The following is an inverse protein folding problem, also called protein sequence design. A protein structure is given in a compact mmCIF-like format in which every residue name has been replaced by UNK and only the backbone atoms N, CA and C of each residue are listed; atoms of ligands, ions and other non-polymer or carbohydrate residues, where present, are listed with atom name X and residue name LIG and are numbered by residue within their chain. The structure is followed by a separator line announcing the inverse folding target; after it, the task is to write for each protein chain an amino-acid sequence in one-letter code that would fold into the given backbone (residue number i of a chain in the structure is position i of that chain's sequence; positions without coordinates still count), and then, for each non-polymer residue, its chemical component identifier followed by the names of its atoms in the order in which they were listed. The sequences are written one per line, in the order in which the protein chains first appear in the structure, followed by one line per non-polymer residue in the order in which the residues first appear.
data_IF_589538527549
#
_entry.id   IF_589538527549
#
_cell.length_a   1.000
_cell.length_b   1.000
_cell.length_c   1.000
_cell.angle_alpha   90.00
_cell.angle_beta   90.00
_cell.angle_gamma   90.00
#
_symmetry.space_group_name_H-M   'P 1'
#
loop_
_entity.id
_entity.type
_entity.pdbx_description
1 polymer ?
#
# COMPACT_ATOMS: atom_id res chain seq x y z
N UNK A 1 35.04 1.40 -9.48
CA UNK A 1 33.25 1.21 -10.29
C UNK A 1 32.27 1.14 -9.03
N UNK A 2 31.59 1.72 -8.18
CA UNK A 2 31.33 1.13 -7.13
C UNK A 2 29.67 -0.29 -7.99
N UNK A 3 29.65 -1.21 -7.46
CA UNK A 3 28.81 -1.85 -8.23
C UNK A 3 27.48 -1.74 -7.26
N UNK A 4 27.02 -0.55 -7.34
CA UNK A 4 25.90 -0.29 -6.48
C UNK A 4 24.58 -1.57 -6.65
N UNK A 5 24.31 -2.26 -6.27
CA UNK A 5 23.31 -3.26 -6.38
C UNK A 5 22.12 -2.60 -6.31
N UNK A 6 21.23 -3.42 -7.30
CA UNK A 6 20.29 -2.75 -7.86
C UNK A 6 19.00 -2.84 -6.52
N UNK A 7 19.61 -3.76 -5.47
CA UNK A 7 18.64 -4.16 -4.21
C UNK A 7 18.18 -5.26 -4.32
N UNK A 8 17.92 -5.63 -3.06
CA UNK A 8 18.23 -7.51 -2.73
C UNK A 8 17.40 -8.25 -3.52
N UNK A 9 16.39 -8.11 -4.50
CA UNK A 9 15.40 -8.56 -5.88
C UNK A 9 16.03 -8.34 -7.11
N UNK A 10 17.58 -8.03 -6.96
CA UNK A 10 18.21 -7.98 -8.28
C UNK A 10 17.82 -9.19 -8.86
N UNK A 11 17.94 -9.52 -10.35
CA UNK A 11 17.89 -10.46 -11.30
C UNK A 11 16.11 -10.93 -11.34
N UNK A 12 15.58 -11.10 -10.30
CA UNK A 12 14.02 -11.02 -10.21
C UNK A 12 13.02 -10.73 -11.12
N UNK A 13 12.44 -11.37 -11.97
CA UNK A 13 11.50 -10.58 -13.32
C UNK A 13 10.27 -11.13 -12.39
N UNK A 14 9.78 -9.91 -12.24
CA UNK A 14 8.12 -10.09 -12.21
C UNK A 14 7.04 -9.76 -13.56
N UNK A 15 5.88 -10.22 -13.71
CA UNK A 15 4.69 -9.90 -14.52
C UNK A 15 3.84 -9.17 -13.87
N UNK A 16 2.95 -8.60 -14.36
CA UNK A 16 2.40 -7.92 -13.56
C UNK A 16 0.85 -7.63 -14.76
N UNK A 17 0.07 -8.08 -14.15
CA UNK A 17 -1.46 -8.20 -14.71
C UNK A 17 -2.59 -7.88 -14.10
N UNK A 18 -2.20 -6.48 -13.05
CA UNK A 18 -3.10 -6.00 -12.43
C UNK A 18 -3.76 -4.34 -12.50
N UNK A 19 -4.50 -4.43 -11.93
CA UNK A 19 -5.13 -3.04 -11.49
C UNK A 19 -5.69 -2.23 -10.31
N UNK A 20 -6.41 -0.97 -10.39
CA UNK A 20 -5.96 -0.03 -9.17
C UNK A 20 -4.97 0.20 -8.64
N UNK A 21 -4.64 -0.72 -7.30
CA UNK A 21 -4.15 -0.42 -6.08
C UNK A 21 -3.24 -1.64 -5.42
N UNK A 22 -4.07 -2.31 -5.44
CA UNK A 22 -3.41 -3.37 -4.29
C UNK A 22 -2.36 -4.14 -5.25
N UNK A 23 -2.60 -4.76 -6.81
CA UNK A 23 -1.45 -5.45 -7.27
C UNK A 23 -0.08 -4.40 -8.01
N UNK A 24 -0.46 -3.33 -7.81
CA UNK A 24 0.58 -2.29 -8.36
C UNK A 24 1.24 -1.64 -7.74
N UNK A 25 0.78 -1.34 -6.30
CA UNK A 25 1.22 -0.96 -5.19
C UNK A 25 2.56 -2.44 -5.07
N UNK A 26 2.08 -3.34 -4.50
CA UNK A 26 2.70 -4.65 -4.42
C UNK A 26 4.19 -4.69 -5.51
N UNK A 27 3.38 -4.70 -6.77
CA UNK A 27 4.59 -4.59 -7.53
C UNK A 27 5.96 -3.96 -7.64
N UNK A 28 4.91 -2.03 -7.44
CA UNK A 28 6.26 -1.52 -7.08
C UNK A 28 6.95 -1.47 -6.10
N UNK A 29 6.58 -1.95 -5.14
CA UNK A 29 7.19 -2.82 -3.91
C UNK A 29 8.78 -3.26 -4.16
N UNK A 30 8.05 -4.53 -4.84
CA UNK A 30 8.96 -5.46 -5.38
C UNK A 30 9.85 -4.48 -6.55
N UNK A 31 9.47 -3.81 -7.20
CA UNK A 31 10.38 -2.85 -7.75
C UNK A 31 11.24 -2.10 -7.16
N UNK A 32 10.90 -1.34 -6.36
CA UNK A 32 11.45 -0.68 -5.38
C UNK A 32 12.75 -2.02 -4.76
N UNK A 33 12.50 -2.65 -4.35
CA UNK A 33 13.64 -3.96 -3.76
C UNK A 33 14.48 -3.88 -4.99
N UNK A 34 14.42 -3.69 -6.37
CA UNK A 34 15.61 -4.44 -7.43
C UNK A 34 14.90 -4.95 -8.26
N UNK A 35 13.41 -5.82 -8.31
CA UNK A 35 12.92 -6.30 -9.13
C UNK A 35 12.80 -5.88 -10.15
N UNK A 36 12.87 -6.82 -11.70
CA UNK A 36 12.78 -6.13 -12.91
C UNK A 36 11.07 -6.30 -13.23
N UNK A 37 10.27 -5.44 -13.33
CA UNK A 37 8.81 -5.32 -13.38
C UNK A 37 8.25 -5.16 -14.34
N UNK A 38 7.75 -5.87 -15.44
CA UNK A 38 6.84 -5.60 -16.89
C UNK A 38 4.92 -5.71 -16.37
N UNK A 39 4.85 -4.58 -16.50
CA UNK A 39 3.24 -4.48 -16.67
C UNK A 39 2.58 -4.33 -17.49
N UNK A 40 1.33 -5.28 -17.56
CA UNK A 40 0.89 -5.45 -19.16
C UNK A 40 -0.24 -5.05 -18.50
N UNK A 41 -1.00 -3.71 -19.81
CA UNK A 41 -2.11 -3.47 -19.90
C UNK A 41 -2.46 -3.49 -21.17
N UNK A 42 -4.09 -3.39 -20.87
CA UNK A 42 -4.84 -3.47 -22.01
C UNK A 42 -5.22 -1.89 -22.65
N UNK A 43 -6.04 -2.32 -23.45
CA UNK A 43 -6.71 -0.68 -24.46
C UNK A 43 -7.69 -0.14 -23.16
N UNK A 44 -8.06 -0.44 -22.40
CA UNK A 44 -8.72 0.02 -21.50
C UNK A 44 -7.97 0.76 -20.51
N UNK A 45 -8.07 1.96 -19.84
CA UNK A 45 -6.98 2.53 -19.09
C UNK A 45 -7.10 2.00 -17.70
N UNK A 46 -5.83 1.73 -17.50
CA UNK A 46 -6.19 1.58 -15.67
C UNK A 46 -6.56 2.75 -15.01
N UNK A 47 -7.77 2.17 -13.91
CA UNK A 47 -7.91 3.42 -13.34
C UNK A 47 -7.07 3.68 -12.29
N UNK A 48 -5.81 3.16 -11.97
CA UNK A 48 -4.74 3.71 -11.36
C UNK A 48 -3.92 4.99 -12.16
N UNK A 49 -4.05 5.05 -12.97
CA UNK A 49 -3.72 6.19 -14.20
C UNK A 49 -4.74 7.30 -13.95
N UNK A 50 -5.78 7.15 -13.14
CA UNK A 50 -6.49 8.57 -13.39
C UNK A 50 -6.78 9.00 -11.52
N UNK A 51 -6.22 8.32 -10.96
CA UNK A 51 -6.53 8.27 -9.22
C UNK A 51 -5.67 9.75 -9.08
N UNK A 52 -6.75 10.38 -8.02
CA UNK A 52 -6.21 11.99 -7.72
C UNK A 52 -5.23 13.19 -8.85
N UNK A 53 -6.04 12.87 -10.45
CA UNK A 53 -5.55 13.70 -11.56
C UNK A 53 -4.37 13.73 -11.53
N UNK A 54 -4.24 14.32 -12.57
CA UNK A 54 -2.45 15.11 -13.22
C UNK A 54 -2.80 15.71 -14.37
N UNK A 55 -1.41 15.69 -14.86
CA UNK A 55 -1.30 17.11 -15.84
C UNK A 55 -1.36 16.48 -17.10
N UNK A 56 -1.06 14.62 -16.87
CA UNK A 56 -1.12 13.96 -18.65
C UNK A 56 -2.10 12.89 -17.71
N UNK A 57 -3.21 12.73 -19.30
CA UNK A 57 -4.10 11.14 -19.04
C UNK A 57 -3.68 10.07 -18.47
N UNK A 58 -2.67 10.06 -18.35
CA UNK A 58 -2.00 8.34 -17.75
C UNK A 58 -1.07 8.42 -16.56
N UNK A 59 -0.76 9.80 -16.37
CA UNK A 59 -0.09 10.20 -15.15
C UNK A 59 -0.34 10.78 -14.13
N UNK A 60 -1.45 9.95 -13.51
CA UNK A 60 -2.04 10.87 -11.88
C UNK A 60 -0.86 10.71 -11.10
N UNK A 61 -1.50 11.41 -9.79
CA UNK A 61 -0.69 11.40 -9.11
C UNK A 61 -0.49 10.17 -8.22
N UNK A 62 -1.43 9.12 -8.51
CA UNK A 62 -1.51 7.45 -7.79
C UNK A 62 -0.14 6.87 -8.95
N UNK A 63 -0.62 7.05 -10.45
CA UNK A 63 0.11 6.65 -11.41
C UNK A 63 1.61 6.75 -11.18
N UNK A 64 2.26 7.70 -10.98
CA UNK A 64 4.03 8.33 -10.73
C UNK A 64 4.42 7.95 -9.91
N UNK A 65 3.66 7.52 -8.59
CA UNK A 65 3.85 6.54 -7.43
C UNK A 65 3.93 5.16 -7.69
N UNK A 66 2.84 4.52 -7.88
CA UNK A 66 2.42 3.18 -8.35
C UNK A 66 3.11 2.74 -9.39
N UNK A 67 3.36 3.11 -10.45
CA UNK A 67 4.19 2.56 -11.96
C UNK A 67 5.78 2.83 -12.00
N UNK A 68 6.33 3.69 -11.03
CA UNK A 68 7.97 3.70 -10.66
C UNK A 68 8.63 2.65 -11.00
N UNK A 69 9.51 2.37 -11.65
CA UNK A 69 10.46 1.20 -11.36
C UNK A 69 9.86 0.60 -12.41
N UNK A 70 8.71 0.56 -13.25
CA UNK A 70 8.32 -0.34 -13.95
C UNK A 70 8.42 -0.35 -15.90
N UNK A 71 8.45 -1.27 -16.73
CA UNK A 71 8.45 -0.79 -18.20
C UNK A 71 6.90 -1.69 -18.16
N UNK A 72 6.37 -1.03 -19.36
CA UNK A 72 4.77 -1.19 -19.73
C UNK A 72 4.89 -0.95 -20.90
N UNK A 73 3.94 -2.85 -21.08
CA UNK A 73 3.95 -3.28 -22.36
C UNK A 73 2.03 -3.32 -22.56
N UNK A 74 1.15 -3.21 -23.61
CA UNK A 74 0.02 -2.85 -23.93
C UNK A 74 -0.14 -3.77 -25.00
N UNK A 75 -1.09 -5.02 -24.56
CA UNK A 75 -1.65 -6.33 -25.06
C UNK A 75 -3.04 -6.37 -25.11
N UNK A 76 -3.44 -6.81 -26.42
CA UNK A 76 -4.88 -7.40 -26.38
C UNK A 76 -4.79 -8.46 -25.81
N UNK A 77 -5.33 -9.09 -24.98
CA UNK A 77 -4.96 -10.58 -24.25
C UNK A 77 -6.34 -11.07 -24.48
N UNK A 78 -7.47 -10.83 -25.77
CA UNK A 78 -8.13 -10.91 -26.49
C UNK A 78 -8.16 -11.15 -27.63
N UNK A 79 -6.92 -11.09 -28.02
CA UNK A 79 -6.36 -12.11 -29.44
C UNK A 79 -5.20 -12.93 -29.18
N UNK A 80 -5.53 -13.73 -29.93
CA UNK A 80 -4.29 -15.24 -29.67
C UNK A 80 -3.20 -14.73 -29.33
N UNK A 81 -2.97 -14.11 -30.42
CA UNK A 81 -1.48 -13.63 -30.70
C UNK A 81 -0.89 -12.94 -29.12
N UNK A 82 -1.93 -11.80 -28.96
CA UNK A 82 -1.61 -11.10 -27.48
C UNK A 82 -1.74 -12.28 -26.57
N UNK A 83 -2.23 -13.12 -26.36
CA UNK A 83 -2.00 -14.22 -25.17
C UNK A 83 -0.63 -14.97 -25.64
N UNK A 84 -0.46 -15.33 -26.87
CA UNK A 84 1.12 -15.69 -27.15
C UNK A 84 2.40 -15.05 -26.63
N UNK A 85 2.23 -13.69 -27.14
CA UNK A 85 3.19 -12.60 -26.44
C UNK A 85 3.03 -12.91 -24.57
N UNK A 86 2.05 -12.96 -24.00
CA UNK A 86 1.90 -13.02 -22.49
C UNK A 86 2.84 -13.97 -22.40
N UNK A 87 2.39 -15.35 -22.57
CA UNK A 87 2.62 -17.08 -22.43
C UNK A 87 4.49 -16.46 -22.50
N UNK A 88 4.76 -16.51 -23.90
CA UNK A 88 6.63 -15.83 -23.73
C UNK A 88 6.65 -15.04 -22.69
N UNK A 89 6.21 -13.85 -22.46
CA UNK A 89 6.84 -13.17 -21.33
C UNK A 89 7.09 -14.10 -20.07
N UNK A 90 5.70 -14.87 -19.56
CA UNK A 90 5.67 -15.69 -18.21
C UNK A 90 6.71 -16.56 -18.03
N UNK A 91 7.26 -16.83 -19.45
CA UNK A 91 8.00 -18.43 -19.05
C UNK A 91 9.40 -17.80 -18.94
N UNK A 92 9.63 -16.10 -19.62
CA UNK A 92 10.65 -16.00 -18.69
C UNK A 92 10.50 -14.70 -17.32
N UNK A 93 9.63 -15.02 -16.76
CA UNK A 93 9.29 -14.38 -15.30
C UNK A 93 9.50 -15.34 -14.25
N UNK A 94 9.96 -14.74 -13.18
CA UNK A 94 9.97 -15.41 -12.00
C UNK A 94 8.38 -15.53 -11.19
N UNK A 95 7.82 -15.00 -11.08
CA UNK A 95 6.78 -14.07 -10.45
C UNK A 95 5.94 -12.94 -11.05
N UNK A 96 4.05 -13.96 -11.66
CA UNK A 96 3.30 -13.26 -11.25
C UNK A 96 2.79 -12.67 -11.25
N UNK A 97 1.89 -11.75 -11.26
CA UNK A 97 0.81 -10.83 -10.10
C UNK A 97 0.17 -10.53 -10.95
N UNK A 98 -0.92 -10.84 -10.38
CA UNK A 98 -2.35 -10.56 -10.82
C UNK A 98 -3.29 -10.76 -10.04
N UNK A 99 -4.68 -9.59 -10.09
CA UNK A 99 -5.83 -9.31 -9.20
C UNK A 99 -6.78 -9.33 -9.93
N UNK A 100 -6.57 -9.77 -11.28
CA UNK A 100 -7.68 -10.43 -12.04
C UNK A 100 -8.97 -11.54 -11.62
N UNK A 101 -9.86 -11.50 -11.65
CA UNK A 101 -10.98 -12.69 -11.33
C UNK A 101 -10.57 -13.82 -11.67
N UNK A 102 -10.76 -15.28 -11.04
CA UNK A 102 -10.52 -16.37 -11.06
C UNK A 102 -11.03 -16.79 -12.43
N UNK A 103 -12.01 -16.72 -12.95
CA UNK A 103 -12.79 -16.62 -14.16
C UNK A 103 -12.26 -15.83 -15.29
N UNK A 104 -12.20 -14.69 -15.21
CA UNK A 104 -11.50 -13.76 -16.20
C UNK A 104 -9.91 -14.40 -16.13
N UNK A 105 -9.19 -14.33 -15.25
CA UNK A 105 -7.76 -15.23 -15.54
C UNK A 105 -7.84 -16.98 -16.64
N UNK A 106 -9.06 -17.73 -15.91
CA UNK A 106 -9.37 -19.24 -16.53
C UNK A 106 -9.88 -18.82 -18.20
N UNK A 107 -10.38 -17.86 -18.21
CA UNK A 107 -10.69 -17.37 -19.74
C UNK A 107 -10.06 -16.85 -20.58
N UNK A 108 -8.49 -16.49 -20.31
CA UNK A 108 -7.78 -16.15 -21.14
C UNK A 108 -6.63 -17.50 -20.60
N UNK A 109 -6.54 -18.44 -20.03
CA UNK A 109 -5.47 -19.56 -20.17
C UNK A 109 -4.76 -19.30 -19.35
N UNK A 110 -4.45 -17.72 -18.35
CA UNK A 110 -3.77 -17.05 -17.46
C UNK A 110 -3.78 -18.11 -16.09
N UNK A 111 -4.76 -18.81 -15.42
CA UNK A 111 -4.65 -19.31 -14.02
C UNK A 111 -3.33 -20.36 -13.98
N UNK A 112 -3.57 -20.65 -12.76
CA UNK A 112 -2.40 -21.57 -11.77
C UNK A 112 -2.14 -23.11 -12.43
N UNK A 113 -3.24 -23.19 -12.77
CA UNK A 113 -3.73 -25.50 -13.46
C UNK A 113 -3.51 -24.87 -15.04
N UNK A 114 -3.83 -24.01 -15.40
CA UNK A 114 -3.04 -23.89 -16.86
C UNK A 114 -1.81 -23.56 -17.14
N UNK A 115 -0.85 -22.97 -16.36
CA UNK A 115 0.26 -22.54 -16.56
C UNK A 115 1.02 -23.48 -15.53
N UNK A 116 0.61 -23.94 -14.39
CA UNK A 116 1.85 -25.07 -14.03
C UNK A 116 2.47 -26.14 -14.03
N UNK A 117 1.94 -26.89 -15.70
CA UNK A 117 2.66 -27.90 -16.29
C UNK A 117 4.00 -27.24 -16.96
N UNK A 118 3.70 -26.05 -17.98
CA UNK A 118 4.48 -25.84 -19.02
C UNK A 118 5.89 -24.60 -17.66
N UNK A 119 5.12 -24.12 -16.74
CA UNK A 119 5.86 -23.45 -16.07
C UNK A 119 5.97 -23.53 -14.40
N UNK A 120 6.89 -24.73 -14.21
CA UNK A 120 7.20 -25.19 -13.19
C UNK A 120 7.39 -24.49 -11.53
N UNK A 121 8.48 -23.12 -12.41
CA UNK A 121 9.37 -22.68 -11.45
C UNK A 121 8.02 -21.03 -11.58
N UNK A 122 7.52 -20.74 -12.11
CA UNK A 122 6.65 -19.15 -11.75
C UNK A 122 5.92 -19.44 -10.72
N UNK A 123 5.77 -18.67 -10.05
CA UNK A 123 5.44 -18.59 -8.63
C UNK A 123 4.29 -17.40 -9.29
N UNK A 124 2.93 -17.68 -9.01
CA UNK A 124 1.76 -17.24 -9.36
C UNK A 124 1.17 -16.53 -8.39
N UNK A 125 1.21 -15.22 -7.87
CA UNK A 125 0.72 -14.18 -6.82
C UNK A 125 -0.67 -13.94 -7.00
N UNK A 126 -1.56 -14.49 -6.93
CA UNK A 126 -2.92 -14.16 -6.96
C UNK A 126 -3.92 -13.54 -6.09
N UNK A 127 -4.00 -11.97 -6.14
CA UNK A 127 -4.67 -10.81 -5.00
C UNK A 127 -5.93 -10.98 -5.43
N UNK A 128 -7.01 -11.23 -4.97
CA UNK A 128 -8.32 -11.19 -5.05
C UNK A 128 -9.35 -10.47 -4.16
N UNK A 129 -10.49 -9.97 -4.23
CA UNK A 129 -11.42 -9.81 -2.99
C UNK A 129 -11.78 -10.43 -2.22
N UNK A 130 -12.16 -12.19 -2.35
CA UNK A 130 -12.44 -12.93 -1.53
C UNK A 130 -11.59 -14.75 -1.94
N UNK A 131 -11.55 -15.60 -0.87
CA UNK A 131 -11.00 -16.52 -1.01
C UNK A 131 -11.33 -17.50 -2.11
N UNK A 132 -10.54 -17.96 -3.01
CA UNK A 132 -10.95 -19.24 -4.38
C UNK A 132 -11.72 -20.09 -3.53
N UNK A 133 -12.66 -20.44 -3.88
CA UNK A 133 -13.05 -21.49 -3.36
C UNK A 133 -13.94 -21.35 -2.28
N UNK A 134 -14.75 -20.03 -2.34
CA UNK A 134 -15.49 -19.56 -1.74
C UNK A 134 -16.79 -19.42 -1.62
N UNK A 135 -17.10 -19.60 -2.80
CA UNK A 135 -18.16 -19.45 -3.77
C UNK A 135 -18.47 -17.89 -4.69
N UNK A 136 -17.69 -17.07 -3.54
CA UNK A 136 -17.44 -15.57 -3.88
C UNK A 136 -16.65 -14.73 -3.96
N UNK A 137 -15.34 -16.07 -5.10
CA UNK A 137 -14.24 -15.33 -5.38
C UNK A 137 -14.39 -14.37 -6.71
N UNK A 138 -15.58 -14.81 -7.13
CA UNK A 138 -15.67 -13.79 -8.95
C UNK A 138 -16.43 -12.40 -8.74
N UNK A 139 -17.04 -12.68 -7.33
CA UNK A 139 -17.46 -10.98 -6.76
C UNK A 139 -16.73 -9.90 -6.63
N UNK A 140 -17.19 -8.68 -7.40
CA UNK A 140 -16.83 -7.37 -7.43
C UNK A 140 -15.93 -6.96 -5.88
N UNK A 141 -15.38 -6.91 -5.58
CA UNK A 141 -14.30 -6.17 -4.87
C UNK A 141 -13.48 -4.73 -4.76
N UNK A 142 -13.50 -3.81 -3.93
CA UNK A 142 -12.97 -3.18 -3.53
C UNK A 142 -12.79 -2.68 -2.31
N UNK A 143 -12.18 -1.42 -2.11
CA UNK A 143 -11.51 -1.15 -0.84
C UNK A 143 -12.36 -0.83 0.14
N UNK A 144 -13.66 0.19 -0.24
CA UNK A 144 -14.66 0.54 1.01
C UNK A 144 -15.48 -0.62 0.86
N UNK A 145 -16.21 -1.29 -0.23
CA UNK A 145 -16.53 -2.67 0.01
C UNK A 145 -16.03 -3.68 0.89
N UNK A 146 -14.12 -3.67 1.42
CA UNK A 146 -13.81 -4.77 1.97
C UNK A 146 -13.36 -4.41 3.31
N UNK A 147 -13.70 -3.04 3.77
CA UNK A 147 -13.58 -2.25 4.80
C UNK A 147 -15.28 -2.27 5.73
N UNK A 148 -16.08 -2.14 4.72
CA UNK A 148 -17.66 -2.61 5.18
C UNK A 148 -17.76 -4.09 5.61
N UNK A 149 -17.22 -5.17 4.65
CA UNK A 149 -17.52 -6.22 4.94
C UNK A 149 -16.49 -7.19 6.40
N UNK A 150 -15.65 -6.42 6.40
CA UNK A 150 -14.53 -7.24 7.52
C UNK A 150 -14.88 -6.13 8.87
N UNK A 151 -15.76 -5.47 8.88
CA UNK A 151 -16.21 -4.90 10.21
C UNK A 151 -15.28 -3.47 10.51
N UNK A 152 -14.01 -3.37 9.49
CA UNK A 152 -13.41 -2.39 10.08
C UNK A 152 -13.90 -0.54 9.63
N UNK A 153 -15.25 -0.85 9.23
CA UNK A 153 -15.78 0.29 9.15
C UNK A 153 -16.86 0.94 10.43
N UNK A 154 -17.21 -0.16 11.06
CA UNK A 154 -17.94 -0.43 12.26
C UNK A 154 -17.18 -0.31 13.24
N UNK A 155 -15.85 -0.10 13.43
CA UNK A 155 -15.46 0.40 14.45
C UNK A 155 -14.98 1.77 14.88
N UNK A 156 -15.42 2.68 13.51
CA UNK A 156 -15.69 3.89 13.76
C UNK A 156 -16.88 4.12 14.43
N UNK A 157 -18.02 3.92 14.24
CA UNK A 157 -19.30 3.43 14.82
C UNK A 157 -19.22 3.44 16.04
N UNK A 158 -18.11 2.32 16.54
CA UNK A 158 -17.94 2.14 18.18
C UNK A 158 -17.50 2.84 19.07
N UNK A 159 -16.48 4.24 18.29
CA UNK A 159 -15.93 5.02 18.43
C UNK A 159 -17.09 6.38 18.45
N UNK A 160 -17.58 6.69 17.49
CA UNK A 160 -18.76 7.66 17.66
C UNK A 160 -20.23 7.55 16.93
N UNK A 161 -20.73 8.39 16.77
CA UNK A 161 -22.02 7.99 15.90
C UNK A 161 -22.44 7.43 14.34
N UNK A 162 -21.05 7.57 13.80
CA UNK A 162 -21.29 7.27 12.35
C UNK A 162 -20.18 5.80 11.90
N UNK A 163 -21.19 5.44 11.02
CA UNK A 163 -19.97 4.32 10.22
C UNK A 163 -18.94 5.23 9.49
N UNK A 164 -17.87 5.10 9.54
CA UNK A 164 -16.96 5.75 8.31
C UNK A 164 -16.05 4.69 7.78
N UNK A 165 -15.88 5.02 6.75
CA UNK A 165 -14.09 4.27 6.18
C UNK A 165 -13.38 5.13 6.67
N UNK A 166 -11.74 4.17 6.73
CA UNK A 166 -10.80 4.91 7.19
C UNK A 166 -10.24 5.62 5.72
N UNK A 167 -9.82 6.63 5.71
CA UNK A 167 -9.93 7.93 4.48
C UNK A 167 -8.85 7.89 4.05
N UNK A 168 -8.30 6.32 3.87
CA UNK A 168 -7.40 5.93 2.52
C UNK A 168 -7.59 4.62 2.32
N UNK A 169 -7.26 4.25 0.93
CA UNK A 169 -6.89 3.06 0.33
C UNK A 169 -6.42 1.92 1.40
N UNK A 170 -7.02 1.85 2.64
CA UNK A 170 -6.72 0.58 3.73
C UNK A 170 -6.50 -0.90 2.84
N UNK A 171 -7.68 -1.25 2.97
CA UNK A 171 -7.31 -3.10 2.33
C UNK A 171 -6.56 -3.12 1.21
N UNK A 172 -6.70 -2.11 0.08
CA UNK A 172 -5.45 -2.12 -0.83
C UNK A 172 -4.16 -2.29 -0.49
N UNK A 173 -3.60 -1.31 0.11
CA UNK A 173 -2.45 -1.29 1.10
C UNK A 173 -2.26 -2.21 1.80
N UNK A 174 -2.96 -2.69 2.83
CA UNK A 174 -2.97 -3.85 3.77
C UNK A 174 -2.51 -5.00 2.95
N UNK A 175 -3.29 -5.53 1.81
CA UNK A 175 -3.30 -6.38 1.33
C UNK A 175 -2.11 -6.43 0.23
N UNK A 176 -1.92 -5.37 -0.15
CA UNK A 176 -0.44 -4.74 -1.47
C UNK A 176 1.31 -6.14 -0.67
N UNK A 177 0.78 -5.10 0.88
CA UNK A 177 1.77 -5.37 1.81
C UNK A 177 2.00 -6.89 2.24
N UNK A 178 0.98 -7.48 2.43
CA UNK A 178 0.85 -8.71 2.88
C UNK A 178 1.07 -9.80 1.45
N UNK A 179 0.79 -9.44 0.17
CA UNK A 179 1.82 -9.86 -1.33
C UNK A 179 2.80 -10.13 -1.09
N UNK A 180 3.83 -8.94 -1.28
CA UNK A 180 4.88 -8.66 -1.14
C UNK A 180 5.59 -9.35 -0.12
N UNK A 181 4.87 -9.99 0.84
CA UNK A 181 5.78 -10.73 1.68
C UNK A 181 5.79 -12.36 1.32
N UNK A 182 4.45 -12.37 1.13
CA UNK A 182 3.90 -13.63 0.42
C UNK A 182 4.71 -14.22 -0.79
N UNK A 183 4.93 -13.19 -1.62
CA UNK A 183 6.20 -13.50 -3.46
C UNK A 183 7.05 -13.52 -2.72
N UNK A 184 7.88 -12.98 -1.49
CA UNK A 184 9.32 -12.72 -1.57
C UNK A 184 9.32 -14.09 -0.22
N UNK A 185 8.59 -14.60 0.28
CA UNK A 185 8.52 -15.93 0.83
C UNK A 185 8.40 -16.91 -0.47
N UNK A 186 7.66 -16.82 -1.14
CA UNK A 186 7.66 -17.81 -2.08
C UNK A 186 8.84 -18.06 -2.83
N UNK A 187 9.86 -16.68 -3.47
CA UNK A 187 10.97 -16.96 -3.98
C UNK A 187 11.89 -17.72 -3.04
N UNK A 188 11.96 -17.58 -2.00
CA UNK A 188 12.86 -17.94 -1.14
C UNK A 188 12.89 -19.87 -1.23
N UNK A 189 11.11 -20.31 -0.81
CA UNK A 189 10.58 -21.37 -0.77
C UNK A 189 11.20 -22.21 -1.87
N UNK A 190 11.03 -21.56 -3.52
CA UNK A 190 11.58 -21.98 -4.64
C UNK A 190 12.83 -22.41 -4.54
N UNK A 191 13.36 -21.72 -4.41
CA UNK A 191 15.08 -21.80 -4.06
C UNK A 191 15.52 -23.11 -3.12
N UNK A 192 15.18 -23.00 -2.17
CA UNK A 192 15.16 -24.43 -1.09
C UNK A 192 14.62 -25.46 -1.81
N UNK A 193 13.65 -25.64 -2.40
CA UNK A 193 12.83 -26.58 -2.44
C UNK A 193 12.83 -26.97 -3.91
N UNK A 194 13.38 -26.37 -5.08
CA UNK A 194 13.15 -26.62 -6.42
C UNK A 194 12.07 -26.58 -7.17
N UNK A 195 11.03 -26.20 -6.87
CA UNK A 195 9.23 -25.81 -7.36
C UNK A 195 8.89 -24.82 -6.82
N UNK A 196 7.85 -23.85 -7.76
CA UNK A 196 7.00 -22.56 -7.33
C UNK A 196 5.83 -23.24 -6.14
N UNK A 197 5.62 -21.92 -5.63
CA UNK A 197 4.14 -22.08 -4.86
C UNK A 197 3.38 -21.23 -5.71
N UNK A 198 2.00 -21.72 -5.91
CA UNK A 198 1.05 -20.59 -5.66
C UNK A 198 0.73 -20.11 -4.32
N UNK A 199 0.41 -18.40 -4.51
CA UNK A 199 -0.01 -17.81 -3.70
C UNK A 199 -1.32 -17.23 -3.73
N UNK A 200 -1.94 -17.21 -2.99
CA UNK A 200 -3.55 -16.87 -2.97
C UNK A 200 -3.39 -15.33 -2.07
N UNK A 201 -4.25 -14.53 -1.87
CA UNK A 201 -4.30 -13.38 -1.16
C UNK A 201 -5.81 -13.37 -1.46
N UNK A 202 -6.61 -13.00 -0.55
CA UNK A 202 -7.86 -12.08 -0.18
C UNK A 202 -8.37 -10.91 0.42
N UNK A 203 -8.09 -10.22 -0.28
CA UNK A 203 -8.66 -8.61 0.78
C UNK A 203 -9.08 -9.38 1.63
N UNK A 204 -10.34 -9.71 1.59
CA UNK A 204 -11.39 -9.92 2.97
C UNK A 204 -10.24 -10.42 4.21
N UNK A 205 -9.84 -11.65 3.80
CA UNK A 205 -8.71 -12.13 4.91
C UNK A 205 -7.52 -11.27 5.41
N UNK A 206 -7.42 -10.51 4.53
CA UNK A 206 -6.13 -9.37 4.92
C UNK A 206 -5.98 -8.60 5.91
N UNK A 207 -7.42 -8.23 5.73
CA UNK A 207 -7.66 -7.05 6.48
C UNK A 207 -8.55 -7.03 7.77
N UNK A 208 -9.39 -8.96 7.41
CA UNK A 208 -9.67 -9.35 8.95
C UNK A 208 -8.55 -9.22 9.62
N UNK A 209 -7.73 -10.42 9.09
CA UNK A 209 -6.10 -10.67 9.90
C UNK A 209 -5.66 -9.28 10.78
N UNK A 210 -5.38 -8.30 9.80
CA UNK A 210 -4.79 -7.13 9.96
C UNK A 210 -5.61 -6.23 11.36
N UNK A 211 -6.84 -6.33 11.81
CA UNK A 211 -7.33 -5.31 12.64
C UNK A 211 -7.83 -5.86 13.55
N UNK A 212 -8.32 -7.74 13.38
CA UNK A 212 -8.51 -9.15 14.86
C UNK A 212 -7.52 -8.73 15.44
N UNK A 213 -6.11 -8.74 15.32
CA UNK A 213 -5.27 -9.19 16.14
C UNK A 213 -5.22 -8.39 17.65
N UNK A 214 -5.96 -7.17 17.62
CA UNK A 214 -6.56 -6.77 19.02
C UNK A 214 -7.73 -6.50 19.24
N UNK A 215 -8.61 -6.58 18.32
CA UNK A 215 -10.22 -6.35 17.75
C UNK A 215 -10.86 -7.55 18.11
N UNK A 216 -10.02 -8.93 17.66
CA UNK A 216 -10.83 -10.39 18.66
C UNK A 216 -10.89 -10.35 19.76
N UNK A 217 -10.03 -9.51 20.85
CA UNK A 217 -10.36 -9.21 22.08
C UNK A 217 -10.49 -10.22 23.15
N UNK A 218 -11.68 -10.01 23.62
CA UNK A 218 -12.17 -10.98 24.63
C UNK A 218 -12.75 -12.17 24.06
N UNK A 219 -13.29 -11.88 23.04
CA UNK A 219 -14.27 -13.27 22.21
C UNK A 219 -13.18 -13.86 21.43
N UNK A 220 -11.38 -14.01 21.42
CA UNK A 220 -10.55 -14.82 21.80
C UNK A 220 -10.45 -16.29 22.66
N UNK A 221 -11.71 -15.92 23.81
CA UNK A 221 -11.96 -17.03 24.56
C UNK A 221 -13.68 -16.57 24.39
N UNK A 222 -13.89 -18.25 24.46
CA UNK A 222 -15.41 -18.54 24.75
C UNK A 222 -16.38 -17.60 25.86
N UNK A 223 -16.99 -16.91 25.09
CA UNK A 223 -17.73 -16.05 25.87
C UNK A 223 -17.69 -14.75 26.14
N UNK A 224 -16.59 -14.18 25.43
CA UNK A 224 -16.38 -12.75 25.66
C UNK A 224 -16.46 -12.25 24.40
N UNK A 225 -16.03 -10.96 24.77
CA UNK A 225 -16.83 -9.93 23.71
C UNK A 225 -15.70 -9.11 22.72
N UNK A 226 -16.06 -8.85 21.40
CA UNK A 226 -15.05 -8.44 20.91
C UNK A 226 -14.86 -7.13 20.99
N UNK A 227 -13.85 -6.11 20.48
CA UNK A 227 -13.31 -5.29 20.60
C UNK A 227 -12.45 -4.83 21.74
N UNK A 228 -11.56 -3.59 21.20
CA UNK A 228 -10.17 -3.52 22.42
C UNK A 228 -10.92 -2.06 23.13
N UNK A 229 -11.60 -2.12 24.00
CA UNK A 229 -11.85 -1.06 24.75
C UNK A 229 -11.10 0.12 24.27
N UNK A 230 -9.52 0.53 25.10
CA UNK A 230 -8.89 1.58 25.19
C UNK A 230 -9.09 1.74 23.76
N UNK A 231 -8.98 1.42 22.57
CA UNK A 231 -8.75 1.95 21.42
C UNK A 231 -10.15 2.15 20.59
N UNK A 232 -11.19 1.72 21.01
CA UNK A 232 -13.06 2.01 21.12
C UNK A 232 -13.36 2.75 21.94
N UNK A 233 -12.33 3.92 22.60
CA UNK A 233 -13.01 4.76 22.99
C UNK A 233 -13.05 6.25 22.27
N UNK A 234 -14.27 7.02 22.43
CA UNK A 234 -14.24 7.95 21.78
C UNK A 234 -13.95 9.54 22.23
N UNK A 235 -13.09 8.82 23.32
CA UNK A 235 -11.77 10.42 24.01
C UNK A 235 -11.02 10.35 23.83
N UNK A 236 -10.62 8.89 23.29
CA UNK A 236 -9.29 8.30 22.90
C UNK A 236 -8.55 9.65 21.34
N UNK A 237 -7.75 10.34 21.06
CA UNK A 237 -7.25 10.83 20.01
C UNK A 237 -6.48 11.87 20.70
N UNK A 238 -6.19 12.95 19.64
CA UNK A 238 -5.41 14.03 19.87
C UNK A 238 -6.30 15.11 20.80
N UNK A 239 -5.62 15.82 21.73
CA UNK A 239 -6.36 16.42 21.96
C UNK A 239 -6.08 18.03 22.24
N UNK A 240 -6.92 19.10 22.69
CA UNK A 240 -6.78 20.20 22.48
C UNK A 240 -5.41 20.41 23.18
N UNK A 241 -4.45 21.81 23.18
CA UNK A 241 -3.88 22.56 23.83
C UNK A 241 -4.89 23.96 23.72
N UNK A 242 -3.90 25.12 24.03
CA UNK A 242 -4.24 26.26 23.90
C UNK A 242 -4.29 26.73 22.61
N UNK A 243 -3.49 26.61 21.82
CA UNK A 243 -2.72 26.93 20.12
C UNK A 243 -3.16 25.75 19.26
N UNK A 244 -3.39 24.71 19.67
CA UNK A 244 -3.20 23.48 18.51
C UNK A 244 -4.07 22.10 18.88
N UNK A 245 -3.46 21.23 18.72
CA UNK A 245 -3.82 19.86 18.73
C UNK A 245 -2.68 18.86 18.98
N UNK A 246 -1.79 18.30 20.17
CA UNK A 246 -1.33 16.89 20.47
C UNK A 246 -1.88 15.84 20.40
N UNK A 247 -0.88 14.89 20.30
CA UNK A 247 -1.26 13.78 20.97
C UNK A 247 -0.13 13.35 21.60
N UNK A 248 -0.44 13.13 23.14
CA UNK A 248 0.50 12.82 23.99
C UNK A 248 -0.10 11.41 24.45
N UNK A 249 1.26 10.36 24.70
CA UNK A 249 0.71 9.34 24.95
C UNK A 249 1.43 8.73 26.88
N UNK A 250 1.49 9.15 27.83
CA UNK A 250 1.94 8.91 29.07
C UNK A 250 1.55 7.27 29.59
N UNK A 251 2.28 6.81 29.61
CA UNK A 251 2.30 5.19 29.37
C UNK A 251 2.22 4.59 31.30
N UNK A 252 3.98 5.45 31.25
CA UNK A 252 4.09 5.09 32.97
C UNK A 252 3.26 6.12 33.64
N UNK A 253 3.44 5.33 34.95
CA UNK A 253 2.76 5.89 36.08
C UNK A 253 3.42 7.49 36.53
N UNK A 254 4.70 7.44 36.24
CA UNK A 254 5.36 8.68 36.55
C UNK A 254 4.76 9.79 35.27
N UNK A 255 4.79 9.43 33.97
CA UNK A 255 4.67 10.37 32.61
C UNK A 255 3.10 10.77 33.43
N UNK A 256 1.99 9.83 34.12
CA UNK A 256 0.81 11.18 34.19
C UNK A 256 0.93 12.15 35.47
N UNK A 257 2.30 11.58 36.19
CA UNK A 257 2.33 12.77 37.88
C UNK A 257 2.96 14.15 36.97
N UNK A 258 4.35 13.85 36.23
CA UNK A 258 4.52 14.80 35.67
C UNK A 258 3.76 16.22 34.60
N UNK A 259 3.03 15.10 33.71
CA UNK A 259 1.78 16.11 33.41
C UNK A 259 1.07 16.45 34.26
N UNK A 260 0.46 16.15 35.05
CA UNK A 260 -0.60 16.59 36.26
C UNK A 260 0.33 17.89 37.06
N UNK A 261 1.67 17.78 37.52
CA UNK A 261 2.55 18.18 38.05
C UNK A 261 2.87 19.41 37.71
N UNK A 262 2.94 19.60 36.08
CA UNK A 262 3.61 20.72 35.41
C UNK A 262 2.07 21.69 35.30
N UNK A 263 0.87 21.85 35.76
CA UNK A 263 -0.44 22.41 35.52
C UNK A 263 -0.50 22.51 37.06
N UNK A 264 0.10 21.79 38.02
CA UNK A 264 -0.76 21.84 39.63
C UNK A 264 -1.50 21.17 39.90
N UNK A 265 -1.59 20.20 39.38
CA UNK A 265 -3.15 19.16 39.50
C UNK A 265 -2.78 17.51 39.85
N UNK A 266 -1.45 17.54 40.25
CA UNK A 266 -1.04 16.46 40.95
C UNK A 266 -1.96 15.85 41.84
N UNK A 267 -2.31 16.41 42.72
CA UNK A 267 -3.33 15.77 43.69
C UNK A 267 -5.07 15.29 43.23
N UNK A 268 -5.59 15.54 41.58
CA UNK A 268 -6.12 15.12 41.71
C UNK A 268 -6.13 13.44 41.06
N UNK A 269 -4.44 13.19 40.70
CA UNK A 269 -4.35 11.63 41.09
C UNK A 269 -4.22 10.91 41.59
N UNK A 270 -4.47 11.45 43.25
CA UNK A 270 -4.72 10.68 44.13
C UNK A 270 -6.26 9.59 44.44
N UNK A 271 -7.31 10.35 43.33
CA UNK A 271 -9.01 9.77 43.36
C UNK A 271 -8.86 9.06 41.88
N UNK A 272 -7.54 8.93 41.06
CA UNK A 272 -7.28 9.15 39.68
C UNK A 272 -7.70 7.40 39.51
N UNK A 273 -8.49 6.67 38.35
CA UNK A 273 -8.34 5.23 37.95
C UNK A 273 -7.22 5.04 37.37
N UNK A 274 -6.00 4.85 37.65
CA UNK A 274 -4.67 4.54 36.99
C UNK A 274 -3.69 4.06 37.86
N UNK A 275 -3.71 3.28 38.97
CA UNK A 275 -2.96 2.22 39.66
C UNK A 275 -2.13 1.40 38.99
N UNK A 276 -2.79 0.58 38.03
CA UNK A 276 -2.77 0.11 36.79
C UNK A 276 -2.97 0.00 35.61
N UNK A 277 -2.48 -0.35 34.44
CA UNK A 277 -2.69 -0.48 33.06
C UNK A 277 -4.30 -0.89 32.91
N UNK A 278 -5.11 -1.78 33.61
CA UNK A 278 -5.90 -2.94 33.39
C UNK A 278 -7.16 -1.75 34.11
N UNK A 279 -6.52 -0.97 35.24
CA UNK A 279 -7.53 -0.09 35.34
C UNK A 279 -7.77 1.60 34.74
N UNK A 280 -6.50 1.73 34.28
CA UNK A 280 -7.02 2.76 33.03
C UNK A 280 -7.59 2.24 32.01
N UNK A 281 -7.63 1.12 31.74
CA UNK A 281 -8.56 0.42 30.18
C UNK A 281 -10.30 0.78 31.05
N UNK A 282 -10.14 -0.68 32.39
CA UNK A 282 -11.91 -0.13 33.11
C UNK A 282 -12.03 1.84 32.89
N UNK A 283 -11.42 2.31 33.09
CA UNK A 283 -11.91 3.50 33.02
C UNK A 283 -11.35 4.45 32.30
N UNK A 284 -11.03 4.43 30.92
CA UNK A 284 -10.49 4.93 29.91
C UNK A 284 -10.89 6.46 29.72
N UNK A 285 -12.59 6.52 29.37
CA UNK A 285 -13.28 8.14 29.64
C UNK A 285 -13.06 9.21 30.73
N UNK A 286 -12.90 8.98 31.45
CA UNK A 286 -12.52 9.41 32.77
C UNK A 286 -11.05 9.37 32.57
N UNK A 287 -10.07 8.66 32.47
CA UNK A 287 -8.95 9.06 31.98
C UNK A 287 -8.20 9.77 31.31
N UNK A 288 -8.99 9.32 29.90
CA UNK A 288 -8.77 10.43 28.64
C UNK A 288 -9.42 12.23 28.70
N UNK A 289 -10.33 12.00 29.59
CA UNK A 289 -11.11 13.28 29.89
C UNK A 289 -10.03 14.03 30.79
N UNK A 290 -9.36 13.11 31.86
CA UNK A 290 -8.10 14.00 32.72
C UNK A 290 -7.35 14.44 31.43
N UNK A 291 -6.75 14.06 30.90
CA UNK A 291 -5.92 14.24 30.06
C UNK A 291 -5.89 15.25 29.05
N UNK A 292 -6.93 15.41 28.50
CA UNK A 292 -7.59 16.40 28.00
C UNK A 292 -7.60 17.56 28.57
N UNK A 293 -8.03 17.50 30.11
CA UNK A 293 -8.12 18.61 30.66
C UNK A 293 -7.09 19.15 30.93
N UNK A 294 -6.20 18.59 31.27
CA UNK A 294 -4.74 19.27 31.73
C UNK A 294 -3.68 19.41 30.26
N UNK A 295 -3.87 19.04 29.26
CA UNK A 295 -3.48 19.19 27.78
C UNK A 295 -3.86 20.99 27.32
N UNK A 296 -5.00 21.14 27.79
CA UNK A 296 -5.44 22.49 27.59
C UNK A 296 -4.81 23.70 28.23
N UNK A 297 -4.30 23.37 29.06
CA UNK A 297 -3.94 24.43 29.66
C UNK A 297 -2.56 24.69 29.76
N UNK A 298 -1.74 24.60 28.36
CA UNK A 298 -0.78 24.97 28.13
C UNK A 298 -0.88 25.28 26.38
N UNK A 299 -0.03 25.71 25.87
CA UNK A 299 0.53 25.78 24.44
C UNK A 299 1.05 24.35 23.74
N UNK A 300 1.05 23.69 22.79
CA UNK A 300 1.74 22.97 22.00
C UNK A 300 2.97 22.65 22.28
N UNK A 301 3.56 24.05 22.10
CA UNK A 301 5.33 24.37 22.12
C UNK A 301 5.74 23.74 23.68
N UNK A 302 4.84 23.83 24.66
CA UNK A 302 5.25 24.14 26.30
C UNK A 302 5.15 22.64 25.84
N UNK A 303 3.87 21.79 26.20
CA UNK A 303 3.85 20.51 25.82
C UNK A 303 4.95 20.09 25.47
N UNK A 304 5.23 19.76 24.35
CA UNK A 304 6.19 19.43 23.21
C UNK A 304 8.05 19.19 23.95
N UNK A 305 8.31 20.57 24.45
CA UNK A 305 9.47 20.68 25.45
C UNK A 305 9.53 19.94 26.64
N UNK A 306 8.26 19.71 27.65
CA UNK A 306 8.19 18.91 28.57
C UNK A 306 8.24 17.46 28.39
N UNK A 307 7.44 16.94 27.44
CA UNK A 307 7.23 15.38 26.78
C UNK A 307 9.03 15.31 26.50
N UNK A 308 9.42 15.77 25.48
CA UNK A 308 10.87 15.78 25.44
C UNK A 308 11.95 15.44 26.13
N UNK A 309 11.80 16.67 27.55
CA UNK A 309 12.59 16.52 28.86
C UNK A 309 12.34 15.62 29.54
N UNK A 310 11.50 14.77 29.34
CA UNK A 310 10.84 13.87 30.39
C UNK A 310 10.66 12.13 29.91
N UNK A 311 11.07 12.36 28.30
CA UNK A 311 10.91 10.86 27.51
C UNK A 311 9.65 10.16 27.64
N UNK A 312 8.39 11.65 27.34
CA UNK A 312 6.85 11.02 27.05
C UNK A 312 7.01 11.29 25.76
N UNK A 313 5.94 10.31 25.12
CA UNK A 313 5.81 10.16 23.48
C UNK A 313 4.76 11.28 23.52
N UNK A 314 4.98 12.44 22.69
CA UNK A 314 4.22 13.42 22.31
C UNK A 314 4.66 13.67 20.62
N UNK A 315 3.78 14.13 19.97
CA UNK A 315 3.68 14.69 18.53
C UNK A 315 2.80 15.68 18.89
N UNK A 316 2.51 16.94 18.04
CA UNK A 316 1.77 17.69 17.59
C UNK A 316 0.85 17.08 16.57
N UNK A 317 -0.25 17.67 16.13
CA UNK A 317 -1.07 16.73 14.73
C UNK A 317 -0.66 17.86 13.23
N UNK A 318 -0.12 17.51 12.42
CA UNK A 318 0.57 17.83 11.76
C UNK A 318 -0.67 17.84 10.27
N UNK A 319 -0.89 19.16 9.61
CA UNK A 319 -1.70 18.76 8.46
C UNK A 319 -1.57 18.54 7.37
N UNK A 320 -1.60 17.55 6.40
CA UNK A 320 -1.22 16.72 5.36
C UNK A 320 -0.65 18.11 4.45
N UNK A 321 -1.23 19.20 4.05
CA UNK A 321 -0.38 20.34 3.25
C UNK A 321 0.57 21.03 3.85
N UNK A 322 0.62 21.00 4.91
CA UNK A 322 1.89 21.31 6.01
C UNK A 322 3.10 20.02 5.68
N UNK A 323 2.85 18.54 5.75
CA UNK A 323 3.46 17.87 5.17
C UNK A 323 4.15 17.84 4.16
N UNK A 324 3.46 18.08 3.12
CA UNK A 324 3.64 18.44 1.71
C UNK A 324 4.58 19.96 1.90
N UNK A 325 4.14 20.85 2.58
CA UNK A 325 4.80 21.52 2.04
C UNK A 325 6.39 22.01 3.08
N UNK A 326 6.65 21.32 3.71
CA UNK A 326 7.95 21.86 4.77
C UNK A 326 8.49 20.70 4.65
N UNK A 327 9.85 20.41 3.78
CA UNK A 327 10.61 19.54 4.06
C UNK A 327 11.34 18.77 5.30
N UNK A 328 11.50 19.59 6.07
CA UNK A 328 11.91 18.92 7.78
C UNK A 328 10.29 18.37 8.18
N UNK A 329 9.16 18.43 8.03
CA UNK A 329 8.08 17.67 8.59
C UNK A 329 8.42 16.33 7.10
N UNK A 330 8.68 16.24 6.10
CA UNK A 330 8.26 15.07 5.94
C UNK A 330 9.80 14.77 5.33
N UNK A 331 10.92 14.90 5.91
CA UNK A 331 12.05 14.39 6.13
C UNK A 331 12.92 13.60 4.95
N UNK A 332 12.68 14.66 3.98
CA UNK A 332 13.38 13.73 2.80
C UNK A 332 12.73 12.70 1.76
N UNK A 333 10.85 12.27 2.74
CA UNK A 333 10.30 11.23 1.49
C UNK A 333 9.70 11.87 0.43
N UNK A 334 9.60 12.92 0.14
CA UNK A 334 9.13 13.92 -0.60
C UNK A 334 10.34 14.33 -1.47
N UNK A 335 10.22 13.58 -2.96
CA UNK A 335 11.33 14.16 -3.62
C UNK A 335 10.83 14.71 -4.99
N UNK A 336 11.52 16.66 -5.23
CA UNK A 336 10.57 16.69 -6.45
C UNK A 336 11.96 16.27 -7.50
N UNK A 337 11.08 15.95 -8.70
CA UNK A 337 11.89 15.24 -10.21
C UNK A 337 11.19 15.61 -11.01
N UNK A 338 11.60 15.87 -12.36
CA UNK A 338 10.77 15.93 -13.77
C UNK A 338 10.83 14.95 -14.52
N UNK A 339 9.51 14.41 -15.04
CA UNK A 339 9.04 13.42 -15.78
C UNK A 339 9.34 14.25 -16.94
N UNK A 340 9.77 13.11 -17.97
CA UNK A 340 9.96 13.81 -19.50
C UNK A 340 8.45 14.09 -20.14
N UNK A 341 7.18 13.62 -19.63
CA UNK A 341 5.76 13.14 -20.46
C UNK A 341 5.31 14.28 -19.49
N UNK A 342 5.25 14.21 -18.27
CA UNK A 342 4.44 15.11 -17.22
C UNK A 342 4.69 16.23 -16.97
N UNK A 343 6.05 16.50 -16.95
CA UNK A 343 7.02 17.78 -16.51
C UNK A 343 7.58 17.62 -15.42
N UNK A 344 7.41 18.56 -14.43
CA UNK A 344 7.98 18.83 -13.01
C UNK A 344 6.58 18.19 -11.94
N UNK A 345 7.15 17.51 -11.31
CA UNK A 345 6.52 16.71 -10.31
C UNK A 345 6.91 16.40 -9.02
N UNK A 346 6.20 16.12 -7.91
CA UNK A 346 7.25 15.47 -6.49
C UNK A 346 6.30 14.18 -6.34
N UNK A 347 7.72 13.00 -5.87
CA UNK A 347 7.21 12.10 -5.74
C UNK A 347 7.81 11.18 -4.08
N UNK A 348 7.11 10.18 -3.80
CA UNK A 348 7.05 9.77 -2.63
C UNK A 348 8.84 8.81 -2.86
N UNK A 349 9.44 9.08 -1.93
CA UNK A 349 11.18 8.32 -1.58
C UNK A 349 10.44 6.42 -1.66
N UNK A 350 11.55 5.60 -1.10
CA UNK A 350 11.42 4.48 -0.85
C UNK A 350 11.71 4.75 0.66
N UNK A 351 10.74 3.55 1.33
CA UNK A 351 11.17 4.06 2.87
C UNK A 351 12.11 3.03 3.56
N UNK A 352 12.61 1.82 2.12
CA UNK A 352 13.31 0.96 2.54
C UNK A 352 15.12 1.19 2.45
N UNK A 353 15.61 0.96 3.55
CA UNK A 353 17.45 1.66 3.85
C UNK A 353 17.88 -0.18 3.59
N UNK A 354 18.91 -0.63 3.09
CA UNK A 354 19.78 -1.66 2.98
C UNK A 354 21.37 -1.34 3.32
N UNK A 355 21.80 -1.94 4.12
CA UNK A 355 23.29 -1.10 4.93
C UNK A 355 22.92 0.53 4.00
N UNK A 356 22.21 1.01 4.96
CA UNK A 356 22.30 2.68 5.17
C UNK A 356 21.73 3.22 3.84
N UNK A 357 22.08 2.65 3.04
CA UNK A 357 21.08 3.11 1.51
C UNK A 357 19.81 2.86 1.32
N UNK A 358 19.62 4.45 0.89
CA UNK A 358 17.99 3.85 0.28
C UNK A 358 18.04 3.24 -0.85
N UNK A 359 16.65 2.23 -1.01
CA UNK A 359 16.19 1.68 -2.30
C UNK A 359 16.08 2.84 -3.59
N UNK A 360 16.86 2.07 -4.33
CA UNK A 360 16.79 2.89 -5.61
C UNK A 360 15.79 3.51 -6.69
N UNK A 361 15.17 3.94 -6.95
CA UNK A 361 14.59 4.33 -7.91
C UNK A 361 15.25 4.96 -9.32
N UNK A 362 15.03 4.05 -10.43
CA UNK A 362 15.88 3.81 -11.57
C UNK A 362 15.35 4.39 -12.87
N UNK A 363 14.01 4.25 -12.53
CA UNK A 363 12.95 4.81 -13.52
C UNK A 363 11.92 5.66 -13.47
N UNK A 364 11.52 6.58 -13.83
CA UNK A 364 9.91 7.02 -13.81
C UNK A 364 8.38 6.31 -13.92
N UNK A 365 7.78 6.87 -13.71
CA UNK A 365 6.31 5.83 -14.08
C UNK A 365 6.04 5.90 -15.94
N UNK A 366 6.42 4.87 -16.44
CA UNK A 366 5.83 4.13 -17.97
C UNK A 366 4.59 5.39 -18.29
N UNK A 367 4.69 5.74 -19.91
CA UNK A 367 2.85 6.04 -19.96
C UNK A 367 2.58 4.11 -20.73
N UNK A 368 1.21 4.43 -20.90
CA UNK A 368 0.37 3.00 -21.24
C UNK A 368 1.75 2.61 -22.67
N UNK A 369 2.43 0.91 -22.76
CA UNK A 369 2.87 0.75 -23.67
C UNK A 369 4.23 1.42 -24.18
N UNK A 370 4.86 2.22 -23.48
CA UNK A 370 5.64 2.65 -23.63
C UNK A 370 7.30 1.77 -24.07
N UNK A 371 7.28 0.96 -22.93
CA UNK A 371 8.48 -0.45 -24.20
C UNK A 371 7.53 -1.23 -24.85
N UNK A 372 7.07 -0.97 -25.27
CA UNK A 372 6.18 -3.01 -25.69
C UNK A 372 7.14 -3.10 -26.87
N UNK A 373 7.92 -2.32 -27.59
CA UNK A 373 8.17 -2.77 -29.14
C UNK A 373 10.08 -2.98 -28.23
N UNK A 374 10.51 -2.98 -27.60
CA UNK A 374 11.51 -2.78 -26.79
C UNK A 374 11.42 -4.45 -26.16
N UNK A 375 10.17 -4.57 -25.30
CA UNK A 375 10.01 -6.21 -24.98
C UNK A 375 9.87 -6.81 -25.70
N UNK A 376 9.01 -6.71 -26.83
CA UNK A 376 8.73 -7.64 -27.65
C UNK A 376 10.52 -8.12 -28.43
N UNK A 377 11.16 -7.11 -28.79
CA UNK A 377 12.33 -7.76 -29.33
C UNK A 377 13.38 -8.71 -28.26
N UNK A 378 13.03 -8.03 -26.78
CA UNK A 378 13.66 -8.94 -25.72
C UNK A 378 12.56 -10.60 -25.77
N UNK A 379 11.82 -10.44 -26.03
CA UNK A 379 10.96 -12.19 -26.49
C UNK A 379 11.34 -12.92 -27.76
N UNK A 380 12.64 -12.21 -28.76
CA UNK A 380 12.58 -12.46 -29.65
C UNK A 380 11.84 -12.50 -30.82
N UNK A 381 10.84 -11.66 -31.00
CA UNK A 381 10.02 -11.50 -32.25
C UNK A 381 10.90 -10.95 -33.09
N UNK A 382 11.07 -10.93 -34.12
CA UNK A 382 11.32 -10.06 -35.39
C UNK A 382 10.44 -9.27 -35.82
N UNK A 383 11.23 -8.22 -36.59
CA UNK A 383 10.71 -6.54 -36.75
C UNK A 383 9.53 -6.82 -37.27
N UNK A 384 9.37 -8.17 -38.83
CA UNK A 384 8.06 -7.95 -39.14
C UNK A 384 7.03 -8.23 -38.59
N UNK A 385 6.95 -9.42 -37.41
CA UNK A 385 6.34 -9.84 -36.75
C UNK A 385 5.83 -8.88 -35.61
N UNK A 386 6.73 -8.09 -35.18
CA UNK A 386 6.53 -6.63 -34.51
C UNK A 386 5.66 -5.40 -34.45
N UNK A 387 6.06 -5.40 -36.34
CA UNK A 387 5.29 -4.73 -36.99
C UNK A 387 4.00 -5.48 -37.48
N UNK A 388 3.59 -6.65 -37.26
CA UNK A 388 2.15 -7.37 -37.66
C UNK A 388 1.47 -7.03 -36.56
N UNK A 389 1.91 -7.52 -35.26
CA UNK A 389 0.97 -7.05 -34.13
C UNK A 389 0.57 -5.82 -33.60
N UNK A 390 1.90 -5.10 -33.81
CA UNK A 390 0.87 -3.37 -34.14
C UNK A 390 0.15 -3.23 -35.08
N UNK A 391 0.19 -3.49 -36.05
CA UNK A 391 -0.74 -2.84 -37.18
C UNK A 391 -2.42 -3.67 -37.18
N UNK A 392 -2.41 -5.00 -36.59
CA UNK A 392 -3.14 -5.55 -36.38
C UNK A 392 -3.59 -4.96 -34.70
N UNK A 393 -3.15 -4.08 -34.14
CA UNK A 393 -4.18 -3.61 -32.72
C UNK A 393 -3.61 -4.64 -31.81
N UNK A 394 -2.79 -5.59 -32.09
CA UNK A 394 -2.54 -6.59 -30.68
C UNK A 394 -1.34 -6.23 -29.87
N UNK A 395 -0.57 -5.64 -30.10
CA UNK A 395 -0.04 -4.59 -29.58
C UNK A 395 0.01 -3.07 -29.59
N UNK A 396 -0.01 -2.13 -28.76
CA UNK A 396 0.07 -1.14 -28.85
C UNK A 396 1.39 -0.32 -28.49
N UNK A 397 1.68 0.52 -29.77
CA UNK A 397 2.42 1.69 -29.68
C UNK A 397 2.39 2.93 -29.23
N UNK A 398 3.82 3.40 -28.32
CA UNK A 398 3.64 4.75 -27.34
C UNK A 398 2.79 5.50 -28.35
N UNK A 399 1.52 6.31 -27.77
CA UNK A 399 0.63 7.21 -28.06
C UNK A 399 1.56 8.89 -27.89
N UNK A 400 3.38 8.65 -27.90
CA UNK A 400 4.19 10.19 -27.57
C UNK A 400 4.09 11.22 -28.75
N UNK A 401 3.22 10.50 -29.62
CA UNK A 401 3.23 11.70 -30.74
C UNK A 401 2.30 12.74 -30.90
N UNK A 402 1.41 12.66 -30.13
CA UNK A 402 0.29 13.10 -30.81
C UNK A 402 -0.51 13.91 -29.13
N UNK A 403 0.48 14.48 -27.77
CA UNK A 403 0.21 15.01 -27.16
C UNK A 403 1.01 16.76 -27.12
N UNK A 404 1.25 17.16 -28.01
CA UNK A 404 1.80 18.21 -27.98
C UNK A 404 0.70 19.61 -26.84
N UNK A 405 0.97 20.01 -26.24
CA UNK A 405 0.03 21.17 -25.23
C UNK A 405 -0.85 22.22 -26.32
N UNK A 406 -2.22 21.78 -26.90
CA UNK A 406 -2.43 22.66 -27.06
C UNK A 406 -2.76 23.95 -26.29
N UNK A 407 -1.97 25.21 -26.65
CA UNK A 407 -1.69 26.30 -25.62
C UNK A 407 -3.10 26.53 -25.26
N UNK A 408 -3.81 27.06 -24.46
CA UNK A 408 -4.55 27.92 -24.15
C UNK A 408 -4.46 28.07 -22.52
#
# INVERSE_FOLDING_TARGET
MSNSLRGPLEGVRVVELATVVMGPLATQILADLGAEVVKVEGSELDRSRVIGGGRHPELSGAAVNLHRNKRSIQLDLKAPEGREVMVRLLESADVFVTNLRPRSLASLGLDHETLKSSMPRLIHCAAQGYRHGSGEEDRPAYDDVIQAETGLADLSLKVGDTARYIPTLVADKVSALMLVQAAVAALWQRDARGHAARVELSMFDAVLAFHLVEHLSGATFRGGDAGYGRILNAKRGPHRTQDGLVSVLPYADRDWYELFAEVGREAELLGFPFRSERERHENADTVYSGLASVLRMRSSAEWMRLCAARGIAAAEVVGIDEIVSDPALHRGMLIDDDHPVAGPYRRIGSPFRFDGAASAIRSQAPVVGEHTIEILYELDYSEAEVEALIRHGTAGREAVAQLAPENR
#
